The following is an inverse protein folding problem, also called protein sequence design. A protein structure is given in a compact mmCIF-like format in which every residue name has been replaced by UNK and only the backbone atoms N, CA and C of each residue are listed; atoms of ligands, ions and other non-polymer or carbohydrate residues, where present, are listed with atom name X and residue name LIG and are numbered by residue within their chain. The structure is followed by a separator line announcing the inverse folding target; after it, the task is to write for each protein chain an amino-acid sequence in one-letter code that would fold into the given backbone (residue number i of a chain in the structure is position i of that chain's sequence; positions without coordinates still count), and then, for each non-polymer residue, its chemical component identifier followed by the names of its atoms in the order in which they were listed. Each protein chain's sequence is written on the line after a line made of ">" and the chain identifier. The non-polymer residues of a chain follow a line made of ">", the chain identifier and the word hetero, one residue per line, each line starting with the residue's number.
data_IF_817524191901
#
_entry.id   IF_817524191901
#
_cell.length_a   1.000
_cell.length_b   1.000
_cell.length_c   1.000
_cell.angle_alpha   90.00
_cell.angle_beta   90.00
_cell.angle_gamma   90.00
#
_symmetry.space_group_name_H-M   'P 1'
#
loop_
_entity.id
_entity.type
_entity.pdbx_description
1 polymer ?
#
# COMPACT_ATOMS: atom_id res chain seq x y z
N UNK A 1 22.37 -9.62 -17.38
CA UNK A 1 22.46 -11.12 -16.53
C UNK A 1 21.27 -11.32 -15.99
N UNK A 2 20.29 -12.09 -16.02
CA UNK A 2 18.91 -11.54 -15.62
C UNK A 2 18.45 -12.82 -14.48
N UNK A 3 18.30 -12.54 -13.36
CA UNK A 3 18.44 -13.96 -12.55
C UNK A 3 16.32 -13.88 -12.05
N UNK A 4 15.67 -15.04 -12.68
CA UNK A 4 14.56 -15.56 -12.36
C UNK A 4 13.99 -15.56 -11.04
N UNK A 5 13.43 -14.70 -10.14
CA UNK A 5 13.12 -14.71 -8.57
C UNK A 5 12.05 -15.45 -8.97
N UNK A 6 11.57 -17.12 -8.40
CA UNK A 6 10.49 -17.40 -8.84
C UNK A 6 9.66 -18.09 -7.38
N UNK A 7 9.96 -17.41 -6.47
CA UNK A 7 9.39 -18.10 -5.14
C UNK A 7 8.36 -17.32 -4.26
N UNK A 8 8.10 -16.41 -4.75
CA UNK A 8 7.15 -15.66 -3.95
C UNK A 8 5.79 -16.25 -3.37
N UNK A 9 5.70 -16.98 -1.90
CA UNK A 9 4.96 -17.36 -1.81
C UNK A 9 3.46 -16.72 -1.50
N UNK A 10 2.38 -17.38 -2.02
CA UNK A 10 0.92 -16.89 -2.03
C UNK A 10 0.32 -16.84 -0.98
N UNK A 11 -0.13 -15.75 -0.69
CA UNK A 11 -1.05 -15.34 0.28
C UNK A 11 -2.71 -14.98 0.33
N UNK A 12 -3.15 -16.17 -0.09
CA UNK A 12 -4.60 -15.21 -0.28
C UNK A 12 -5.47 -14.56 1.25
N UNK A 13 -4.90 -14.84 2.59
CA UNK A 13 -5.63 -14.02 3.17
C UNK A 13 -5.00 -12.54 3.48
N UNK A 14 -3.61 -12.03 2.49
CA UNK A 14 -3.39 -10.40 2.48
C UNK A 14 -4.73 -9.93 2.55
N UNK A 15 -4.49 -8.41 3.01
CA UNK A 15 -3.93 -7.79 3.70
C UNK A 15 -4.03 -8.27 5.29
N UNK A 16 -5.45 -8.61 5.00
CA UNK A 16 -5.38 -9.37 6.89
C UNK A 16 -4.20 -9.83 7.74
N UNK A 17 -3.42 -10.93 7.10
CA UNK A 17 -2.16 -11.25 6.99
C UNK A 17 -1.13 -10.99 6.47
N UNK A 18 0.27 -10.43 7.11
CA UNK A 18 1.31 -9.99 6.39
C UNK A 18 1.85 -11.21 5.60
N UNK A 19 2.98 -10.39 4.89
CA UNK A 19 3.64 -11.18 3.82
C UNK A 19 4.56 -11.90 4.50
N UNK A 20 5.01 -14.04 4.32
CA UNK A 20 5.78 -14.00 4.76
C UNK A 20 7.53 -13.29 4.57
N UNK A 21 8.52 -13.61 6.12
CA UNK A 21 9.95 -13.37 5.35
C UNK A 21 10.52 -13.59 4.14
N UNK A 22 10.00 -14.73 3.54
CA UNK A 22 11.12 -15.14 2.52
C UNK A 22 10.40 -14.31 1.31
N UNK A 23 9.15 -14.19 1.24
CA UNK A 23 8.73 -13.22 0.23
C UNK A 23 9.09 -11.61 0.57
N UNK A 24 8.82 -11.45 1.45
CA UNK A 24 9.45 -9.97 1.67
C UNK A 24 11.01 -9.80 1.36
N UNK A 25 12.05 -10.61 1.56
CA UNK A 25 13.28 -10.26 1.13
C UNK A 25 13.17 -10.41 -0.73
N UNK A 26 12.35 -11.49 -0.80
CA UNK A 26 12.40 -11.51 -2.69
C UNK A 26 11.66 -10.04 -2.98
N UNK A 27 10.72 -9.79 -2.56
CA UNK A 27 10.08 -8.52 -2.71
C UNK A 27 10.33 -6.97 -2.86
N UNK A 28 11.48 -6.63 -1.68
CA UNK A 28 12.03 -5.97 -1.60
C UNK A 28 13.21 -5.54 -2.72
N UNK A 29 13.67 -7.14 -3.22
CA UNK A 29 14.89 -6.79 -4.30
C UNK A 29 14.26 -6.88 -5.90
N UNK A 30 13.00 -7.66 -5.89
CA UNK A 30 12.59 -7.41 -7.50
C UNK A 30 11.73 -5.57 -7.70
N UNK A 31 10.59 -5.24 -6.43
CA UNK A 31 10.04 -4.30 -6.59
C UNK A 31 11.47 -2.81 -6.56
N UNK A 32 12.17 -3.15 -6.31
CA UNK A 32 13.49 -1.94 -6.71
C UNK A 32 13.29 -1.81 -8.26
N UNK A 33 13.11 -2.97 -9.01
CA UNK A 33 13.43 -2.95 -10.91
C UNK A 33 11.89 -1.83 -10.98
N UNK A 34 11.89 -0.78 -11.34
CA UNK A 34 10.80 0.00 -11.72
C UNK A 34 10.19 -1.02 -13.11
N UNK A 35 10.78 -2.11 -13.56
CA UNK A 35 10.46 -3.01 -14.55
C UNK A 35 8.95 -4.06 -14.33
N UNK A 36 9.53 -4.61 -12.78
CA UNK A 36 8.73 -5.63 -12.40
C UNK A 36 8.25 -4.58 -11.49
N UNK A 37 8.40 -3.70 -10.96
CA UNK A 37 7.16 -2.52 -9.65
C UNK A 37 5.85 -2.37 -11.06
N UNK A 38 6.29 -1.61 -12.52
CA UNK A 38 5.14 -0.95 -13.07
C UNK A 38 4.54 -2.55 -13.70
N UNK A 39 5.30 -3.74 -14.43
CA UNK A 39 3.90 -4.40 -14.45
C UNK A 39 3.40 -5.11 -13.75
N UNK A 40 4.05 -5.47 -12.01
CA UNK A 40 3.12 -5.83 -10.79
C UNK A 40 2.18 -4.43 -10.76
N UNK A 41 2.43 -3.33 -10.96
CA UNK A 41 1.08 -2.25 -10.29
C UNK A 41 0.16 -2.17 -11.67
N UNK A 42 0.40 -2.49 -12.77
CA UNK A 42 -0.27 -2.39 -13.90
C UNK A 42 -1.49 -3.84 -13.83
N UNK A 43 -0.88 -4.70 -13.39
CA UNK A 43 -1.51 -6.00 -13.03
C UNK A 43 -2.63 -5.97 -11.86
N UNK A 44 -1.99 -5.03 -10.98
CA UNK A 44 -2.73 -4.40 -10.00
C UNK A 44 -3.59 -3.42 -9.96
N UNK A 45 -3.45 -2.43 -10.86
CA UNK A 45 -4.84 -1.85 -11.24
C UNK A 45 -6.07 -2.17 -11.69
N UNK A 46 -5.75 -3.82 -12.29
CA UNK A 46 -7.14 -4.13 -12.57
C UNK A 46 -7.77 -4.76 -11.61
N UNK A 47 -7.29 -4.92 -10.55
CA UNK A 47 -7.87 -5.28 -9.24
C UNK A 47 -7.83 -4.87 -7.81
N UNK A 48 -6.94 -3.74 -7.56
CA UNK A 48 -6.93 -2.86 -6.43
C UNK A 48 -7.14 -1.41 -6.47
N UNK A 49 -7.01 -1.07 -8.11
CA UNK A 49 -7.02 0.54 -8.25
C UNK A 49 -7.87 1.33 -7.30
N UNK A 50 -8.73 0.64 -5.99
CA UNK A 50 -8.81 1.98 -5.39
C UNK A 50 -8.31 2.99 -4.34
N UNK A 51 -7.08 2.15 -3.55
CA UNK A 51 -5.79 2.34 -2.38
C UNK A 51 -5.36 3.59 -3.28
N UNK A 52 -5.06 3.68 -4.58
CA UNK A 52 -4.20 4.65 -5.07
C UNK A 52 -4.40 5.54 -5.58
N UNK A 53 -5.58 5.64 -6.32
CA UNK A 53 -6.40 6.67 -6.87
C UNK A 53 -6.49 7.83 -5.36
N UNK A 54 -6.95 7.04 -4.69
CA UNK A 54 -7.23 7.79 -3.51
C UNK A 54 -6.12 8.93 -2.67
N UNK A 55 -5.10 8.02 -2.43
CA UNK A 55 -4.18 8.56 -2.02
C UNK A 55 -3.46 9.46 -3.09
N UNK A 56 -3.20 9.38 -4.40
CA UNK A 56 -2.83 10.65 -5.07
C UNK A 56 -4.12 12.39 -5.10
N UNK A 57 -5.05 11.67 -4.65
CA UNK A 57 -6.18 12.67 -4.08
C UNK A 57 -5.54 13.49 -3.25
N UNK A 58 -5.19 12.28 -2.18
CA UNK A 58 -4.45 13.39 -0.94
C UNK A 58 -3.37 13.88 -1.12
N UNK A 59 -2.33 13.10 -1.85
CA UNK A 59 -1.39 13.55 -1.50
C UNK A 59 -0.79 15.13 -2.65
N UNK A 60 -1.62 14.86 -4.06
CA UNK A 60 -1.71 16.53 -4.51
C UNK A 60 -2.15 17.25 -3.42
N UNK A 61 -3.00 17.53 -2.09
CA UNK A 61 -3.59 18.30 -1.64
C UNK A 61 -2.20 18.59 -0.31
N UNK A 62 -1.33 18.03 0.07
CA UNK A 62 -0.21 18.46 0.71
C UNK A 62 0.78 19.45 0.13
N UNK A 63 0.64 19.16 -1.08
CA UNK A 63 1.89 20.87 -2.04
C UNK A 63 3.07 20.65 -2.02
N UNK A 64 3.73 19.35 -1.30
CA UNK A 64 5.23 19.26 -0.94
C UNK A 64 5.17 17.74 -1.86
N UNK A 65 6.77 18.12 -3.44
CA UNK A 65 6.48 17.12 -4.08
C UNK A 65 7.44 15.64 -3.66
N UNK A 66 8.24 15.83 -2.79
CA UNK A 66 9.16 14.52 -1.57
C UNK A 66 8.28 13.91 -1.21
N UNK A 67 6.86 14.50 -0.50
CA UNK A 67 5.74 13.86 0.18
C UNK A 67 4.89 13.41 -0.90
N UNK A 68 4.59 13.63 -2.10
CA UNK A 68 3.51 13.49 -3.20
C UNK A 68 4.46 11.77 -3.67
N UNK A 69 5.48 12.18 -4.27
CA UNK A 69 6.34 10.40 -4.64
C UNK A 69 6.66 9.71 -3.55
N UNK A 70 6.57 10.79 -2.72
CA UNK A 70 6.62 9.09 -1.36
C UNK A 70 5.84 8.03 -1.36
N UNK A 71 4.51 9.36 -1.17
CA UNK A 71 2.76 8.48 -1.22
C UNK A 71 2.52 7.73 -2.82
N UNK A 72 3.04 8.42 -3.89
CA UNK A 72 2.48 7.10 -5.08
C UNK A 72 3.25 6.20 -4.48
N UNK A 73 4.58 5.98 -4.35
CA UNK A 73 5.54 4.88 -4.20
C UNK A 73 4.78 4.04 -3.43
N UNK A 74 4.29 4.53 -2.50
CA UNK A 74 4.15 3.71 -1.37
C UNK A 74 2.83 2.92 -1.01
N UNK A 75 1.80 3.93 -2.40
CA UNK A 75 0.69 3.12 -2.63
C UNK A 75 0.78 2.13 -3.48
N UNK A 76 2.17 2.40 -4.57
CA UNK A 76 2.05 1.72 -5.85
C UNK A 76 2.88 0.02 -5.87
N UNK A 77 3.32 0.12 -4.59
CA UNK A 77 4.21 -1.08 -3.46
C UNK A 77 3.52 -1.33 -2.94
N UNK A 78 2.38 -1.09 -2.24
CA UNK A 78 1.26 -2.18 -2.12
C UNK A 78 0.33 -2.67 -2.93
N UNK A 79 0.01 -2.17 -4.06
CA UNK A 79 -0.74 -2.54 -5.16
C UNK A 79 0.37 -4.06 -5.68
N UNK A 80 1.29 -3.27 -6.08
CA UNK A 80 2.28 -4.54 -6.43
C UNK A 80 2.44 -5.58 -5.66
N UNK A 81 3.17 -5.43 -4.34
CA UNK A 81 2.52 -6.89 -3.30
C UNK A 81 1.74 -7.73 -3.47
N UNK A 82 0.20 -7.20 -3.66
CA UNK A 82 -0.89 -7.61 -3.39
C UNK A 82 -0.97 -8.22 -4.52
N UNK A 83 -1.12 -7.97 -6.02
CA UNK A 83 -0.52 -8.58 -7.22
C UNK A 83 0.04 -9.62 -7.07
N UNK A 84 1.23 -9.59 -6.41
CA UNK A 84 2.42 -11.04 -7.16
C UNK A 84 1.75 -11.96 -5.55
N UNK A 85 0.96 -11.36 -3.96
CA UNK A 85 1.01 -12.68 -3.08
C UNK A 85 -0.65 -13.14 -3.22
N UNK A 86 -0.91 -12.35 -3.77
CA UNK A 86 -2.45 -12.37 -4.19
C UNK A 86 -3.14 -11.99 -5.45
N UNK A 87 -2.90 -12.54 -6.60
CA UNK A 87 -2.84 -12.92 -8.15
C UNK A 87 -4.93 -13.03 -8.39
N UNK A 88 -5.43 -13.63 -7.64
CA UNK A 88 -6.71 -13.23 -7.49
C UNK A 88 -7.81 -12.35 -6.88
N UNK A 89 -8.20 -11.47 -6.63
CA UNK A 89 -8.95 -10.76 -5.62
C UNK A 89 -10.08 -11.45 -4.73
N UNK A 90 -10.33 -11.47 -4.32
CA UNK A 90 -11.50 -11.60 -3.30
C UNK A 90 -12.76 -11.54 -4.19
N UNK A 91 -13.28 -12.85 -4.13
CA UNK A 91 -14.86 -12.88 -5.03
C UNK A 91 -15.98 -11.46 -4.43
N UNK A 92 -15.49 -10.31 -4.59
CA UNK A 92 -16.38 -9.26 -4.07
C UNK A 92 -17.81 -9.27 -4.32
N UNK A 93 -18.44 -10.16 -3.62
CA UNK A 93 -20.00 -10.74 -4.12
C UNK A 93 -21.03 -9.40 -4.42
N UNK A 94 -20.45 -8.12 -3.62
CA UNK A 94 -21.16 -6.67 -3.17
C UNK A 94 -20.79 -5.88 -3.84
N UNK A 95 -21.44 -4.79 -4.38
CA UNK A 95 -20.79 -3.22 -4.68
C UNK A 95 -20.55 -2.80 -3.34
N UNK A 96 -19.06 -2.83 -2.97
CA UNK A 96 -18.63 -1.83 -2.02
C UNK A 96 -18.99 -0.65 -2.34
N UNK A 97 -20.53 0.44 -1.88
CA UNK A 97 -20.53 1.60 -1.44
C UNK A 97 -20.29 2.20 -0.55
N UNK A 98 -18.71 3.42 -0.66
CA UNK A 98 -18.08 3.97 -0.05
C UNK A 98 -19.17 4.90 0.87
N UNK A 99 -20.32 4.99 1.68
CA UNK A 99 -20.21 6.32 2.24
C UNK A 99 -19.74 7.04 2.61
N UNK A 100 -19.37 8.32 1.60
CA UNK A 100 -18.43 8.92 2.64
C UNK A 100 -19.73 10.12 3.74
N UNK A 101 -19.55 9.60 4.41
CA UNK A 101 -20.07 10.22 5.70
C UNK A 101 -19.41 11.60 5.83
N UNK A 102 -19.65 12.52 5.02
CA UNK A 102 -19.03 14.24 5.53
C UNK A 102 -19.25 14.55 7.03
N UNK A 103 -20.28 13.76 7.70
CA UNK A 103 -20.62 13.68 8.94
C UNK A 103 -20.01 12.93 10.13
N UNK A 104 -18.20 13.16 10.39
CA UNK A 104 -17.96 13.87 11.45
C UNK A 104 -16.81 14.19 11.86
N UNK A 105 -16.43 14.92 10.89
CA UNK A 105 -15.08 15.62 11.04
C UNK A 105 -15.74 16.69 11.87
N UNK A 106 -14.55 16.84 13.25
CA UNK A 106 -15.51 17.63 14.14
C UNK A 106 -15.05 19.25 13.49
N UNK A 107 -16.09 20.30 14.20
CA UNK A 107 -15.26 21.62 13.73
C UNK A 107 -14.05 21.93 13.95
N UNK A 108 -12.52 20.87 13.93
CA UNK A 108 -11.56 21.50 15.13
C UNK A 108 -10.61 20.61 13.94
N UNK A 109 -10.07 21.21 13.16
CA UNK A 109 -8.69 20.87 12.64
C UNK A 109 -8.12 20.23 11.94
N UNK A 110 -6.74 20.74 11.24
CA UNK A 110 -6.11 19.68 9.99
C UNK A 110 -5.68 18.61 11.16
N UNK A 111 -5.58 18.42 12.39
CA UNK A 111 -4.80 17.67 13.48
C UNK A 111 -5.78 16.39 13.37
N UNK A 112 -6.27 16.40 13.52
CA UNK A 112 -7.21 14.64 13.74
C UNK A 112 -7.36 13.98 12.67
N UNK A 113 -7.04 14.71 11.47
CA UNK A 113 -6.90 13.67 10.15
C UNK A 113 -5.38 13.07 10.22
N UNK A 114 -4.12 13.74 10.85
CA UNK A 114 -2.57 13.74 11.08
C UNK A 114 -2.91 12.66 11.66
N UNK A 115 -3.48 12.18 13.04
CA UNK A 115 -3.47 11.22 13.94
C UNK A 115 -4.17 10.25 13.60
N UNK A 116 -5.18 10.21 12.44
CA UNK A 116 -5.51 8.75 12.00
C UNK A 116 -4.76 8.39 10.66
N UNK A 117 -3.82 9.23 10.16
CA UNK A 117 -3.09 8.80 9.17
C UNK A 117 -1.46 8.17 9.50
N UNK A 118 -1.29 9.15 10.91
CA UNK A 118 -0.22 8.22 11.54
C UNK A 118 -0.63 7.12 12.10
N UNK A 119 -1.85 6.66 12.25
CA UNK A 119 -2.17 5.20 13.04
C UNK A 119 -2.17 4.28 12.29
N UNK A 120 -2.55 4.80 10.76
CA UNK A 120 -2.17 4.09 9.70
C UNK A 120 -0.99 3.64 9.11
N UNK A 121 -0.39 4.36 9.37
CA UNK A 121 1.60 3.86 9.59
C UNK A 121 1.93 3.30 10.47
N UNK A 122 1.75 3.47 11.52
CA UNK A 122 2.20 2.94 12.89
C UNK A 122 1.33 1.45 12.96
N UNK A 123 0.05 1.59 12.73
CA UNK A 123 -0.62 -0.36 12.61
C UNK A 123 0.41 -0.98 11.13
N UNK A 124 0.40 0.06 10.18
CA UNK A 124 1.28 -1.14 9.49
C UNK A 124 2.70 -1.61 9.81
N UNK A 125 3.67 -0.78 10.55
CA UNK A 125 4.79 -1.21 11.09
C UNK A 125 4.05 -2.61 11.97
N UNK A 126 3.13 -2.13 13.05
CA UNK A 126 3.19 -3.57 13.87
C UNK A 126 2.55 -4.56 13.13
N UNK A 127 1.60 -4.32 12.73
CA UNK A 127 0.59 -5.86 12.61
C UNK A 127 1.38 -6.27 10.95
N UNK A 128 2.17 -5.57 10.29
CA UNK A 128 2.75 -5.80 8.75
C UNK A 128 4.37 -5.25 8.57
N UNK A 129 4.89 -5.99 9.63
CA UNK A 129 6.32 -5.70 9.62
C UNK A 129 6.70 -6.22 8.14
N UNK A 130 6.98 -7.00 8.08
CA UNK A 130 7.43 -7.50 6.47
C UNK A 130 7.11 -6.57 4.94
N UNK A 131 5.66 -6.27 4.79
CA UNK A 131 5.58 -5.13 3.95
C UNK A 131 5.70 -4.11 4.63
N UNK A 132 5.53 -3.82 5.97
CA UNK A 132 6.55 -1.93 6.33
C UNK A 132 7.89 -2.30 5.56
N UNK A 133 8.92 -3.41 6.24
CA UNK A 133 10.14 -3.45 5.48
C UNK A 133 10.13 -3.50 4.02
N UNK A 134 9.63 -3.98 3.21
CA UNK A 134 9.50 -3.94 1.49
C UNK A 134 9.50 -2.43 1.04
N UNK A 135 8.28 -2.08 1.72
CA UNK A 135 7.88 -0.61 1.37
C UNK A 135 9.24 0.54 1.55
N UNK A 136 9.78 0.26 2.84
CA UNK A 136 11.04 1.17 3.11
C UNK A 136 12.04 0.99 2.08
N UNK A 137 12.65 -0.49 2.43
CA UNK A 137 13.73 -0.74 1.61
C UNK A 137 13.19 0.24 0.15
N UNK A 138 12.11 -0.15 -0.75
CA UNK A 138 11.49 0.18 -2.02
C UNK A 138 12.00 1.83 -2.00
N UNK A 139 11.22 2.31 -0.93
CA UNK A 139 11.49 3.81 -1.07
C UNK A 139 12.59 4.37 -1.46
N UNK A 140 13.77 3.58 -0.15
CA UNK A 140 14.68 4.16 0.39
C UNK A 140 16.03 4.38 -0.81
N UNK A 141 15.60 3.12 -1.60
CA UNK A 141 16.42 3.01 -2.89
C UNK A 141 16.54 4.43 -3.90
N UNK A 142 15.38 5.01 -3.96
CA UNK A 142 14.99 5.89 -4.81
C UNK A 142 15.64 7.32 -3.78
N UNK A 143 15.11 7.00 -2.82
CA UNK A 143 15.60 8.38 -2.04
C UNK A 143 14.96 8.21 -0.35
N UNK A 144 15.52 8.31 0.75
CA UNK A 144 15.51 7.78 2.54
C UNK A 144 14.56 8.74 2.75
N UNK A 145 14.29 9.92 1.99
CA UNK A 145 13.34 10.81 2.55
C UNK A 145 11.56 10.31 2.06
N UNK A 146 11.99 9.61 0.88
CA UNK A 146 10.56 9.03 0.34
C UNK A 146 9.99 7.87 1.82
N UNK A 147 10.71 6.64 2.44
CA UNK A 147 10.63 6.10 3.32
C UNK A 147 9.36 6.17 4.07
N UNK A 148 9.34 7.55 4.96
CA UNK A 148 8.13 7.74 5.81
C UNK A 148 6.78 8.38 5.01
N UNK A 149 6.98 9.17 3.94
CA UNK A 149 5.80 8.90 3.12
C UNK A 149 5.13 7.88 2.72
N UNK A 150 5.64 7.15 1.93
CA UNK A 150 5.67 5.60 1.27
C UNK A 150 5.34 4.74 2.26
N UNK A 151 5.34 4.52 3.53
CA UNK A 151 4.72 3.90 5.15
C UNK A 151 3.59 4.18 5.04
N UNK A 152 3.40 5.80 5.23
CA UNK A 152 2.02 6.53 5.08
C UNK A 152 1.53 5.86 4.29
N UNK A 153 1.12 5.91 3.02
CA UNK A 153 0.37 5.99 1.93
C UNK A 153 0.23 4.09 2.01
N UNK A 154 0.99 3.62 2.07
CA UNK A 154 1.12 1.64 2.00
C UNK A 154 -0.20 1.38 3.71
N UNK A 155 -0.06 2.20 4.89
CA UNK A 155 -0.95 2.15 5.78
C UNK A 155 -2.56 2.39 5.32
N UNK A 156 -2.55 3.58 5.02
CA UNK A 156 -3.25 4.05 4.19
C UNK A 156 -4.34 2.62 3.06
N UNK A 157 -3.29 2.34 2.46
CA UNK A 157 -3.80 1.43 1.27
C UNK A 157 -4.12 0.21 1.73
N UNK A 158 -3.37 -0.57 2.86
CA UNK A 158 -4.35 -1.42 3.33
C UNK A 158 -5.71 -1.09 4.46
N UNK A 159 -5.37 0.06 5.29
CA UNK A 159 -6.68 -0.13 5.69
C UNK A 159 -7.62 -0.05 5.07
N UNK A 160 -8.09 0.77 3.90
CA UNK A 160 -9.53 0.83 2.25
C UNK A 160 -9.10 -0.56 2.08
N UNK A 161 -8.12 -1.40 2.02
CA UNK A 161 -8.36 -2.58 1.39
C UNK A 161 -9.27 -3.42 2.38
N UNK A 162 -8.43 -3.32 3.88
CA UNK A 162 -9.38 -4.31 4.93
C UNK A 162 -11.21 -3.78 5.31
N UNK A 163 -11.47 -2.64 4.79
CA UNK A 163 -12.82 -1.77 5.39
C UNK A 163 -13.20 -2.48 3.63
N UNK A 164 -12.55 -2.44 2.88
CA UNK A 164 -13.67 -3.23 1.27
C UNK A 164 -13.66 -4.82 1.47
N UNK A 165 -12.91 -5.53 1.96
CA UNK A 165 -13.11 -6.82 2.13
C UNK A 165 -12.88 -7.45 3.12
N UNK A 166 -13.83 -7.12 3.98
CA UNK A 166 -14.17 -7.32 5.63
C UNK A 166 -13.98 -9.06 5.58
N UNK A 167 -13.68 -9.59 6.76
CA UNK A 167 -12.80 -11.02 6.67
C UNK A 167 -14.01 -11.74 6.88
N UNK A 168 -14.04 -12.92 5.84
CA UNK A 168 -15.11 -13.54 5.75
C UNK A 168 -15.56 -14.73 7.41
#
# INVERSE_FOLDING_TARGET
>A
MTFLLTNIELNPDFPHKDIGDASADLLSLMLQNNSIMTSAHNVAELYYRRSHHTIGLLAHRLSREDVTAGMELGAMTFEAVSAMVRPQPPSVSQKVEFQVYRSHLPHGGVLPTIDLLEQAKEALKHDCPNLSYVVTEVASQHSPRLAAPALLAAGISRSIELEASPAA
#
